data_IF_019201474371
#
_entry.id   IF_019201474371
#
_cell.length_a   1.000
_cell.length_b   1.000
_cell.length_c   1.000
_cell.angle_alpha   90.00
_cell.angle_beta   90.00
_cell.angle_gamma   90.00
#
_symmetry.space_group_name_H-M   'P 1'
#
loop_
_entity.id
_entity.type
_entity.pdbx_description
1 polymer ?
#
# COMPACT_ATOMS: atom_id res chain seq x y z
N UNK A 1 8.79 -5.82 10.01
CA UNK A 1 7.68 -6.70 10.49
C UNK A 1 7.00 -7.35 9.49
N UNK A 2 6.32 -8.43 9.76
CA UNK A 2 5.89 -8.64 8.18
C UNK A 2 4.63 -8.92 7.74
N UNK A 3 4.81 -8.40 6.66
CA UNK A 3 3.18 -8.51 5.72
C UNK A 3 2.44 -9.19 6.43
N UNK A 4 1.07 -8.99 6.52
CA UNK A 4 -0.11 -9.82 6.97
C UNK A 4 -1.32 -10.17 5.91
N UNK A 5 -1.69 -11.03 5.84
CA UNK A 5 -2.42 -11.15 4.95
C UNK A 5 -3.72 -10.62 5.14
N UNK A 6 -4.77 -9.87 4.75
CA UNK A 6 -6.07 -8.56 4.47
C UNK A 6 -6.79 -9.40 5.08
N UNK A 7 -7.04 -10.55 5.71
CA UNK A 7 -7.53 -11.45 6.42
C UNK A 7 -7.14 -11.86 8.06
N UNK A 8 -6.31 -11.36 7.85
CA UNK A 8 -5.25 -10.50 9.64
C UNK A 8 -6.01 -9.95 10.33
N UNK A 9 -6.11 -8.99 9.56
CA UNK A 9 -6.60 -7.64 10.86
C UNK A 9 -7.88 -7.82 11.71
N UNK A 10 -7.86 -7.31 12.65
CA UNK A 10 -8.89 -7.08 13.18
C UNK A 10 -10.23 -7.43 12.91
N UNK A 11 -10.90 -8.35 13.06
CA UNK A 11 -12.59 -8.56 12.85
C UNK A 11 -13.28 -6.68 13.39
N UNK A 12 -13.88 -6.26 12.36
CA UNK A 12 -14.01 -4.81 12.65
C UNK A 12 -13.07 -3.61 12.57
N UNK A 13 -11.71 -4.14 12.51
CA UNK A 13 -11.03 -2.82 12.33
C UNK A 13 -10.67 -2.05 10.79
N UNK A 14 -10.80 -0.78 10.94
CA UNK A 14 -10.83 -0.54 9.68
C UNK A 14 -9.43 -0.07 9.51
N UNK A 15 -9.39 -0.61 7.93
CA UNK A 15 -7.79 -0.09 7.72
C UNK A 15 -8.56 0.67 6.17
N UNK A 16 -7.10 1.65 6.15
CA UNK A 16 -6.74 2.23 4.85
C UNK A 16 -5.78 1.92 3.82
N UNK A 17 -6.18 2.22 2.74
CA UNK A 17 -4.93 1.94 1.72
C UNK A 17 -4.14 3.32 1.85
N UNK A 18 -2.66 3.27 2.03
CA UNK A 18 -1.96 3.99 1.85
C UNK A 18 -1.06 4.58 0.95
N UNK A 19 -1.02 3.30 -0.05
CA UNK A 19 -0.17 3.88 -1.63
C UNK A 19 -0.22 2.55 -2.48
N UNK A 20 -0.32 2.93 -3.60
CA UNK A 20 -0.73 1.79 -4.74
C UNK A 20 0.47 1.70 -5.57
N UNK A 21 1.45 1.42 -5.58
CA UNK A 21 2.54 0.95 -6.25
C UNK A 21 2.00 -0.19 -7.93
N UNK A 22 2.82 0.71 -8.91
CA UNK A 22 2.32 -0.16 -10.21
C UNK A 22 3.06 -0.34 -10.66
N UNK A 23 4.61 -0.93 -10.05
CA UNK A 23 5.48 -1.92 -10.69
C UNK A 23 6.34 -2.53 -9.06
N UNK A 24 6.55 -3.99 -9.54
CA UNK A 24 6.97 -4.86 -8.56
C UNK A 24 8.60 -3.85 -7.68
N UNK A 25 9.35 -3.59 -8.54
CA UNK A 25 10.42 -2.49 -7.54
C UNK A 25 9.75 -1.58 -6.63
N UNK A 26 8.64 -0.49 -7.18
CA UNK A 26 8.27 0.05 -5.95
C UNK A 26 7.32 -0.68 -5.16
N UNK A 27 6.85 -1.53 -5.35
CA UNK A 27 6.37 -2.42 -4.27
C UNK A 27 6.95 -2.81 -3.17
N UNK A 28 8.48 -3.62 -3.20
CA UNK A 28 9.61 -3.66 -2.82
C UNK A 28 10.13 -2.94 -1.93
N UNK A 29 9.90 -1.59 -2.46
CA UNK A 29 10.42 -0.48 -1.95
C UNK A 29 9.45 0.29 -0.68
N UNK A 30 8.53 -0.21 -0.89
CA UNK A 30 7.02 0.07 0.03
C UNK A 30 7.07 -0.85 0.84
N UNK A 31 7.16 -2.10 0.74
CA UNK A 31 7.98 -3.04 1.65
C UNK A 31 8.55 -2.94 2.81
N UNK A 32 9.81 -2.40 2.06
CA UNK A 32 10.72 -1.98 2.99
C UNK A 32 10.87 -0.54 3.86
N UNK A 33 9.89 0.27 3.43
CA UNK A 33 9.86 1.27 4.34
C UNK A 33 8.71 1.23 5.37
N UNK A 34 7.57 0.44 4.88
CA UNK A 34 6.76 -0.37 6.58
C UNK A 34 7.06 -0.78 7.15
N UNK A 35 7.89 -1.83 6.80
CA UNK A 35 8.63 -2.67 7.68
C UNK A 35 10.00 -2.14 8.30
N UNK A 36 10.59 -0.85 7.72
CA UNK A 36 11.57 0.07 8.32
C UNK A 36 10.75 0.89 9.68
N UNK A 37 9.44 0.91 9.28
CA UNK A 37 8.65 2.15 10.42
C UNK A 37 8.02 0.57 11.66
N UNK A 38 8.35 -0.33 11.34
CA UNK A 38 7.63 -1.48 12.29
C UNK A 38 5.97 -1.41 11.96
N UNK A 39 5.50 -0.78 11.41
CA UNK A 39 4.67 -0.92 10.66
C UNK A 39 3.96 -2.52 10.08
N UNK A 40 2.23 -2.89 10.91
CA UNK A 40 1.88 -4.18 9.80
C UNK A 40 0.87 -3.64 9.26
N UNK A 41 1.10 -4.28 7.97
CA UNK A 41 0.56 -3.78 6.49
C UNK A 41 -0.19 -5.05 6.03
N UNK A 42 -0.78 -5.32 5.27
CA UNK A 42 -1.65 -5.79 3.95
C UNK A 42 -1.11 -5.23 2.50
N UNK A 43 -0.54 -6.32 2.23
CA UNK A 43 -0.85 -5.85 0.44
C UNK A 43 -1.59 -6.79 -0.57
N UNK A 44 -1.69 -6.71 -1.14
CA UNK A 44 -2.97 -7.20 -2.53
C UNK A 44 -2.41 -6.68 -3.47
N UNK A 45 -2.43 -7.67 -4.84
CA UNK A 45 -2.49 -7.47 -6.18
C UNK A 45 -3.67 -7.12 -6.68
N UNK A 46 -4.09 -5.71 -6.83
CA UNK A 46 -4.96 -4.66 -8.03
C UNK A 46 -5.05 -4.74 -9.05
N UNK A 47 -6.28 -5.20 -9.92
CA UNK A 47 -6.06 -4.54 -11.31
C UNK A 47 -6.46 -2.81 -11.65
N UNK A 48 -5.47 -2.30 -11.80
CA UNK A 48 -5.91 -0.88 -12.05
C UNK A 48 -6.40 -0.41 -13.27
N UNK A 49 -7.42 0.15 -13.37
CA UNK A 49 -8.66 0.37 -14.03
C UNK A 49 -8.19 1.54 -15.24
N UNK A 50 -7.63 0.99 -16.45
CA UNK A 50 -7.53 1.97 -17.83
C UNK A 50 -8.03 3.30 -17.51
N UNK A 51 -7.42 4.26 -18.26
CA UNK A 51 -8.74 5.46 -18.62
C UNK A 51 -9.21 5.57 -19.62
N UNK A 52 -9.17 4.07 -20.15
CA UNK A 52 -9.73 4.16 -21.38
C UNK A 52 -9.74 2.48 -21.93
N UNK A 53 -10.81 1.92 -22.80
CA UNK A 53 -11.39 0.87 -22.96
C UNK A 53 -10.52 0.20 -23.66
N UNK A 54 -8.88 0.60 -24.11
CA UNK A 54 -8.45 -0.05 -25.18
C UNK A 54 -6.73 -0.67 -25.06
N UNK A 55 -6.56 -0.38 -23.39
CA UNK A 55 -5.44 -0.09 -22.92
C UNK A 55 -5.42 -1.49 -21.85
N UNK A 56 -4.36 -2.71 -21.93
CA UNK A 56 -4.35 -3.47 -21.12
C UNK A 56 -4.45 -3.20 -19.70
N UNK A 57 -4.87 -4.02 -19.02
CA UNK A 57 -5.26 -3.76 -17.74
C UNK A 57 -3.88 -4.21 -17.12
N UNK A 58 -3.43 -2.84 -16.54
CA UNK A 58 -2.07 -3.24 -15.83
C UNK A 58 -2.54 -3.83 -13.95
N UNK A 59 -1.23 -4.67 -13.73
CA UNK A 59 -1.64 -4.97 -12.00
C UNK A 59 -0.72 -3.93 -11.56
N UNK A 60 -1.35 -3.91 -10.17
CA UNK A 60 -0.19 -3.06 -9.42
C UNK A 60 -0.68 -4.31 -8.06
N UNK A 61 -0.16 -2.98 -6.68
CA UNK A 61 0.11 -3.51 -5.45
C UNK A 61 -0.76 -2.45 -4.24
N UNK A 62 -1.43 -2.67 -4.06
CA UNK A 62 -2.35 -1.92 -2.53
C UNK A 62 -1.49 -2.30 -1.83
N UNK A 63 -0.89 -1.20 -0.70
CA UNK A 63 -1.33 -1.24 0.63
C UNK A 63 -2.05 -0.85 1.28
N UNK A 64 -2.05 -1.54 2.43
CA UNK A 64 -3.03 -0.62 3.98
C UNK A 64 -2.72 -1.23 4.93
N UNK A 65 -2.98 -0.77 5.87
CA UNK A 65 -2.68 -0.40 7.39
C UNK A 65 -3.56 -0.11 7.83
N UNK A 66 -3.73 -0.56 9.63
CA UNK A 66 -4.31 -0.01 10.37
C UNK A 66 -4.88 1.57 10.52
N UNK A 67 -6.29 1.85 10.25
CA UNK A 67 -6.60 3.52 10.61
C UNK A 67 -5.38 4.26 11.45
N UNK A 68 -5.56 4.17 12.65
CA UNK A 68 -4.72 4.70 13.94
C UNK A 68 -3.10 4.95 12.79
N UNK A 69 -2.59 3.71 12.68
CA UNK A 69 -1.04 3.97 11.85
C UNK A 69 -1.23 4.52 10.41
N UNK A 70 -1.87 4.55 10.05
CA UNK A 70 -2.15 5.83 7.88
C UNK A 70 -1.55 5.99 7.90
N UNK A 71 -1.32 7.67 9.23
CA UNK A 71 -0.74 9.07 9.28
C UNK A 71 0.44 8.25 9.30
N UNK A 72 1.33 7.50 10.21
CA UNK A 72 2.42 6.58 10.32
C UNK A 72 3.28 6.20 9.04
N UNK A 73 2.16 5.52 8.34
CA UNK A 73 2.66 4.91 7.21
C UNK A 73 2.36 5.87 6.37
N UNK A 74 2.10 6.99 6.13
CA UNK A 74 2.39 8.42 4.59
C UNK A 74 3.41 8.68 5.32
N UNK A 75 3.92 9.01 6.59
CA UNK A 75 5.14 9.20 6.81
C UNK A 75 6.42 9.06 5.96
N UNK A 76 6.10 7.35 6.92
CA UNK A 76 7.11 6.37 6.22
C UNK A 76 7.36 6.28 4.78
N UNK A 77 6.60 6.78 4.21
CA UNK A 77 6.58 6.43 2.70
C UNK A 77 7.14 7.69 2.44
N UNK A 78 6.62 9.03 2.67
CA UNK A 78 7.15 10.35 2.60
C UNK A 78 8.78 10.12 2.87
N UNK A 79 9.36 9.90 3.87
CA UNK A 79 10.62 9.95 4.26
C UNK A 79 11.29 8.87 3.07
N UNK A 80 10.97 7.94 2.47
CA UNK A 80 11.37 7.12 1.67
C UNK A 80 11.52 7.46 0.42
N UNK A 81 10.78 9.26 -0.45
CA UNK A 81 10.56 9.64 -1.61
C UNK A 81 9.18 8.72 -2.25
N UNK A 82 9.10 7.81 -1.88
CA UNK A 82 7.58 6.95 -2.34
C UNK A 82 6.26 8.09 -2.04
N UNK A 83 6.42 8.97 -2.65
CA UNK A 83 4.97 9.92 -3.33
C UNK A 83 3.65 9.69 -4.03
N UNK A 84 4.38 9.38 -4.91
CA UNK A 84 3.81 9.10 -6.34
C UNK A 84 2.57 8.45 -6.55
N UNK A 85 2.35 7.22 -5.66
CA UNK A 85 1.69 6.19 -5.52
C UNK A 85 0.83 6.36 -3.88
N UNK A 86 1.36 7.41 -3.20
CA UNK A 86 0.40 7.87 -2.36
C UNK A 86 -1.50 8.37 -2.43
N UNK A 87 -2.31 7.55 -1.77
CA UNK A 87 -3.47 7.68 -1.70
C UNK A 87 -4.28 8.40 -0.48
N UNK A 88 -4.31 10.01 -1.48
CA UNK A 88 -4.57 11.09 -0.51
C UNK A 88 -6.23 10.94 0.25
N UNK A 89 -6.52 11.17 1.05
CA UNK A 89 -7.67 10.65 1.83
C UNK A 89 -8.73 11.77 1.53
#
# INVERSE_FOLDING_TARGET
MARIPMEAFEEGTEIVRVYLAARLEEAQEVERALDGAGLEYGAETEDLAPPSAFRARRQGVGFWVDAPDADRGVEALERAGLVQGLVRR
#
